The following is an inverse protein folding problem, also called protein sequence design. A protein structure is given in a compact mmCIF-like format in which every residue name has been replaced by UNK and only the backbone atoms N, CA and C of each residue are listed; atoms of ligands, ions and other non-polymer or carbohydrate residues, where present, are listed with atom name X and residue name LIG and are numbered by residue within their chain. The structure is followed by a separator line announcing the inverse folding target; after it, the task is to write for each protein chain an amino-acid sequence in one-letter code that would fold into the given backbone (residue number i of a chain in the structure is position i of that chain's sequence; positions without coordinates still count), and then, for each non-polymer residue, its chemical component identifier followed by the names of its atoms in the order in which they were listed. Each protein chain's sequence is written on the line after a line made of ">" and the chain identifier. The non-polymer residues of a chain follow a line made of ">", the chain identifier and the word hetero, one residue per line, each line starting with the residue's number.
data_IF_578994701036
#
_entry.id   IF_578994701036
#
_cell.length_a   1.000
_cell.length_b   1.000
_cell.length_c   1.000
_cell.angle_alpha   90.00
_cell.angle_beta   90.00
_cell.angle_gamma   90.00
#
_symmetry.space_group_name_H-M   'P 1'
#
loop_
_entity.id
_entity.type
_entity.pdbx_description
1 polymer ?
#
# COMPACT_ATOMS: atom_id res chain seq x y z
N UNK A 1 4.77 5.20 -9.06
CA UNK A 1 5.81 5.00 -7.73
C UNK A 1 6.89 6.19 -7.56
N UNK A 2 5.63 6.72 -7.04
CA UNK A 2 6.32 8.75 -7.09
C UNK A 2 5.91 9.14 -5.54
N UNK A 3 4.92 8.55 -4.56
CA UNK A 3 4.26 9.51 -3.31
C UNK A 3 5.69 9.41 -2.21
N UNK A 4 5.96 7.97 -2.37
CA UNK A 4 6.83 7.97 -1.48
C UNK A 4 8.00 8.68 -0.96
N UNK A 5 8.84 8.31 -2.42
CA UNK A 5 10.12 9.27 -2.73
C UNK A 5 9.79 10.84 -3.12
N UNK A 6 8.66 11.53 -3.38
CA UNK A 6 8.85 12.37 -3.58
C UNK A 6 8.36 12.93 -1.92
N UNK A 7 7.80 12.71 -1.17
CA UNK A 7 7.90 12.80 0.41
C UNK A 7 9.02 12.62 1.00
N UNK A 8 10.22 12.14 0.12
CA UNK A 8 11.40 12.10 0.59
C UNK A 8 12.16 10.83 1.63
N UNK A 9 10.89 9.98 1.33
CA UNK A 9 11.32 8.63 1.47
C UNK A 9 12.75 7.73 0.62
N UNK A 10 13.49 7.26 1.32
CA UNK A 10 14.26 5.95 0.49
C UNK A 10 14.22 4.89 1.06
N UNK A 11 15.19 4.11 0.20
CA UNK A 11 15.12 2.28 0.41
C UNK A 11 14.00 1.74 0.29
N UNK A 12 12.86 2.35 -0.80
CA UNK A 12 11.18 1.88 -0.32
C UNK A 12 11.68 0.37 -1.03
N UNK A 13 10.66 -0.12 -0.29
CA UNK A 13 10.65 -1.96 -0.49
C UNK A 13 9.01 -1.85 -0.05
N UNK A 14 8.51 -2.50 -1.50
CA UNK A 14 6.93 -2.80 -1.05
C UNK A 14 6.94 -4.35 -1.28
N UNK A 15 6.07 -5.34 0.03
CA UNK A 15 5.90 -6.54 -0.24
C UNK A 15 4.41 -6.49 -0.53
N UNK A 16 4.15 -8.04 -0.71
CA UNK A 16 3.23 -8.84 -1.34
C UNK A 16 1.77 -7.81 -1.46
N UNK A 17 0.61 -8.02 -2.52
CA UNK A 17 -1.17 -7.50 -2.07
C UNK A 17 -1.16 -8.21 -1.28
N UNK A 18 -1.95 -7.94 -0.46
CA UNK A 18 -2.50 -8.18 0.95
C UNK A 18 -4.27 -7.79 0.70
N UNK A 19 -5.18 -8.78 0.97
CA UNK A 19 -7.09 -8.43 0.91
C UNK A 19 -6.95 -7.99 2.41
N UNK A 20 -7.18 -6.53 2.65
CA UNK A 20 -7.05 -5.75 3.94
C UNK A 20 -9.01 -5.74 4.06
N UNK A 21 -9.67 -6.09 2.96
CA UNK A 21 -10.94 -5.71 2.74
C UNK A 21 -12.01 -6.86 2.89
N UNK A 22 -11.46 -8.23 3.68
CA UNK A 22 -12.60 -8.70 3.67
C UNK A 22 -12.88 -9.00 5.10
N UNK A 23 -14.67 -8.94 4.85
CA UNK A 23 -15.59 -9.18 5.49
C UNK A 23 -15.36 -7.45 6.38
N UNK A 24 -14.62 -6.15 5.87
CA UNK A 24 -14.77 -5.11 6.02
C UNK A 24 -16.25 -4.84 4.83
N UNK A 25 -16.84 -3.64 5.64
CA UNK A 25 -18.14 -2.62 4.77
C UNK A 25 -17.74 -2.41 3.54
N UNK A 26 -16.61 -2.28 3.08
CA UNK A 26 -15.76 -2.02 2.07
C UNK A 26 -15.62 -2.66 0.88
N UNK A 27 -15.88 -4.10 1.74
CA UNK A 27 -15.60 -5.30 0.75
C UNK A 27 -15.60 -5.45 -0.52
N UNK A 28 -17.16 -5.44 -0.85
CA UNK A 28 -17.69 -5.06 -2.53
C UNK A 28 -16.88 -4.02 -3.44
N UNK A 29 -16.65 -2.52 -3.04
CA UNK A 29 -15.89 -2.35 -3.92
C UNK A 29 -14.87 -2.61 -3.83
N UNK A 30 -13.56 -3.06 -2.90
CA UNK A 30 -12.47 -3.43 -3.00
C UNK A 30 -12.54 -4.41 -4.07
N UNK A 31 -13.30 -5.53 -3.93
CA UNK A 31 -13.18 -6.63 -5.22
C UNK A 31 -13.68 -5.79 -6.91
N UNK A 32 -14.27 -5.02 -6.58
CA UNK A 32 -15.11 -4.40 -7.91
C UNK A 32 -14.06 -3.70 -8.99
N UNK A 33 -12.90 -3.00 -8.04
CA UNK A 33 -12.03 -2.67 -8.30
C UNK A 33 -10.87 -2.74 -8.05
N UNK A 34 -10.53 -4.21 -7.37
CA UNK A 34 -9.34 -5.14 -7.43
C UNK A 34 -8.28 -4.20 -6.51
N UNK A 35 -8.90 -3.55 -5.04
CA UNK A 35 -7.90 -2.86 -4.31
C UNK A 35 -7.53 -4.12 -3.31
N UNK A 36 -5.81 -3.52 -3.27
CA UNK A 36 -5.28 -4.37 -1.96
C UNK A 36 -4.38 -3.56 -1.05
N UNK A 37 -3.82 -3.55 -0.05
CA UNK A 37 -3.36 -3.34 0.89
C UNK A 37 -1.72 -3.67 0.44
N UNK A 38 -0.55 -2.59 0.71
CA UNK A 38 0.61 -3.38 0.05
C UNK A 38 1.34 -2.72 1.53
N UNK A 39 2.20 -3.74 2.61
CA UNK A 39 2.70 -3.28 3.51
C UNK A 39 4.54 -2.72 2.37
N UNK A 40 4.87 -1.80 3.37
CA UNK A 40 5.81 -1.13 2.88
C UNK A 40 7.09 -0.42 3.93
N UNK A 41 8.32 -1.10 3.25
CA UNK A 41 9.31 -0.65 4.17
C UNK A 41 10.23 0.79 3.34
N UNK A 42 10.79 2.03 4.40
CA UNK A 42 10.91 2.71 3.82
C UNK A 42 11.72 3.54 5.04
N UNK A 43 12.81 4.39 4.53
CA UNK A 43 13.75 4.96 5.16
C UNK A 43 13.57 6.17 5.11
N UNK A 44 13.57 7.44 5.93
CA UNK A 44 13.78 8.89 6.08
C UNK A 44 15.03 8.98 6.54
N UNK A 45 15.69 9.91 5.32
CA UNK A 45 17.08 10.23 5.61
C UNK A 45 17.00 11.39 6.41
N UNK A 46 17.85 11.64 7.39
CA UNK A 46 17.49 12.47 8.68
C UNK A 46 17.92 14.20 7.94
#
# INVERSE_FOLDING_TARGET
>A
MAMMEEAGFVDVQVGPPVDTFAEAGGEGNARAFAVFGYAFLARKPG
#
